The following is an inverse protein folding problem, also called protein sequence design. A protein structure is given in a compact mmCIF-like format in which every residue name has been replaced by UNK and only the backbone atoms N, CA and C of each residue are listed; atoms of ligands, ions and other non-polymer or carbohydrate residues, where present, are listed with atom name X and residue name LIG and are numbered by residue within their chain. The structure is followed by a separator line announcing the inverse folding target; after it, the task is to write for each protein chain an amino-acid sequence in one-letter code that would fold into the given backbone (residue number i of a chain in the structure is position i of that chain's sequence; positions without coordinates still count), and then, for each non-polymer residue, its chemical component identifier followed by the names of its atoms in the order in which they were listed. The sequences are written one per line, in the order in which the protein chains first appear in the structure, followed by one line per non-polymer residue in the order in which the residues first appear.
data_IF_400220653832
#
_entry.id   IF_400220653832
#
_cell.length_a   1.000
_cell.length_b   1.000
_cell.length_c   1.000
_cell.angle_alpha   90.00
_cell.angle_beta   90.00
_cell.angle_gamma   90.00
#
_symmetry.space_group_name_H-M   'P 1'
#
loop_
_entity.id
_entity.type
_entity.pdbx_description
1 polymer ?
#
# COMPACT_ATOMS: atom_id res chain seq x y z
N UNK A 1 -32.78 -20.19 26.90
CA UNK A 1 -33.73 -19.25 26.09
C UNK A 1 -32.69 -19.28 24.67
N UNK A 2 -32.96 -19.86 23.85
CA UNK A 2 -32.26 -19.78 22.54
C UNK A 2 -33.62 -19.18 21.66
N UNK A 3 -32.49 -18.04 20.68
CA UNK A 3 -33.07 -18.13 19.41
C UNK A 3 -32.28 -17.68 18.53
N UNK A 4 -32.19 -18.89 17.80
CA UNK A 4 -31.66 -19.39 16.52
C UNK A 4 -32.49 -18.17 15.50
N UNK A 5 -31.91 -17.34 14.78
CA UNK A 5 -32.59 -16.71 13.76
C UNK A 5 -31.70 -17.22 12.49
N UNK A 6 -32.35 -18.63 11.82
CA UNK A 6 -32.09 -18.80 10.64
C UNK A 6 -33.18 -18.56 9.70
N UNK A 7 -32.77 -17.71 8.51
CA UNK A 7 -33.66 -16.65 7.76
C UNK A 7 -33.12 -16.91 6.47
N UNK A 8 -33.49 -18.27 5.74
CA UNK A 8 -33.24 -18.92 4.54
C UNK A 8 -34.02 -17.34 3.23
N UNK A 9 -33.61 -16.58 2.86
CA UNK A 9 -34.12 -16.28 1.18
C UNK A 9 -32.97 -16.24 0.20
N UNK A 10 -33.24 -17.21 -0.71
CA UNK A 10 -34.18 -17.44 -1.47
C UNK A 10 -33.53 -16.30 -2.69
N UNK A 11 -33.43 -16.70 -3.91
CA UNK A 11 -32.91 -16.09 -4.94
C UNK A 11 -33.52 -15.57 -5.40
N UNK A 12 -33.05 -14.11 -6.34
CA UNK A 12 -32.59 -13.09 -7.25
C UNK A 12 -32.58 -12.92 -8.36
N UNK A 13 -32.33 -14.31 -9.61
CA UNK A 13 -31.32 -13.47 -10.86
C UNK A 13 -32.55 -12.46 -11.57
N UNK A 14 -31.72 -11.40 -11.66
CA UNK A 14 -31.94 -10.03 -12.22
C UNK A 14 -31.54 -10.52 -13.28
N UNK A 15 -31.87 -11.29 -14.38
CA UNK A 15 -31.53 -11.25 -15.81
C UNK A 15 -32.37 -9.37 -16.47
N UNK A 16 -31.08 -8.62 -16.81
CA UNK A 16 -31.24 -7.26 -16.93
C UNK A 16 -31.06 -7.43 -18.51
N UNK A 17 -31.95 -8.08 -19.42
CA UNK A 17 -31.81 -7.49 -20.60
C UNK A 17 -31.95 -6.27 -20.98
N UNK A 18 -31.04 -5.22 -21.43
CA UNK A 18 -30.76 -4.07 -21.96
C UNK A 18 -30.72 -4.09 -23.80
N UNK A 19 -32.02 -4.17 -24.10
CA UNK A 19 -31.91 -3.74 -25.70
C UNK A 19 -31.86 -2.32 -25.91
N UNK A 20 -30.96 -1.35 -27.14
CA UNK A 20 -30.06 -0.57 -26.67
C UNK A 20 -31.11 1.12 -26.77
N UNK A 21 -30.36 1.97 -26.72
CA UNK A 21 -30.55 3.14 -27.25
C UNK A 21 -29.61 3.82 -27.07
N UNK A 22 -28.65 5.00 -28.25
CA UNK A 22 -27.75 5.07 -28.06
C UNK A 22 -27.55 6.37 -27.15
N UNK A 23 -26.27 7.16 -26.73
CA UNK A 23 -25.68 8.19 -26.74
C UNK A 23 -24.70 8.07 -25.15
N UNK A 24 -24.58 7.69 -25.04
CA UNK A 24 -22.72 7.49 -24.34
C UNK A 24 -22.19 8.67 -24.73
N UNK A 25 -22.13 9.60 -25.06
CA UNK A 25 -21.32 10.57 -24.96
C UNK A 25 -20.31 10.80 -23.88
N UNK A 26 -19.13 10.16 -23.91
CA UNK A 26 -17.69 10.67 -23.28
C UNK A 26 -17.82 10.77 -21.71
N UNK A 27 -17.95 9.40 -21.42
CA UNK A 27 -16.61 8.88 -20.93
C UNK A 27 -15.17 8.10 -21.07
N UNK A 28 -14.49 8.45 -21.73
CA UNK A 28 -13.23 8.56 -22.33
C UNK A 28 -12.52 7.45 -21.63
N UNK A 29 -12.49 6.63 -21.70
CA UNK A 29 -11.95 5.54 -21.23
C UNK A 29 -10.56 5.91 -20.63
N UNK A 30 -10.08 5.18 -19.30
CA UNK A 30 -9.19 5.71 -19.19
C UNK A 30 -7.71 6.07 -19.48
N UNK A 31 -7.06 7.06 -19.91
CA UNK A 31 -5.55 7.55 -20.29
C UNK A 31 -5.09 6.03 -19.74
N UNK A 32 -4.22 5.38 -20.60
CA UNK A 32 -3.45 4.67 -20.28
C UNK A 32 -2.64 4.61 -19.45
N UNK A 33 -2.44 4.46 -18.16
CA UNK A 33 -1.92 4.99 -16.51
C UNK A 33 -0.48 3.79 -16.65
N UNK A 34 -0.23 3.89 -17.61
CA UNK A 34 1.25 2.80 -17.90
C UNK A 34 2.31 4.07 -18.46
N UNK A 35 1.56 5.18 -19.44
CA UNK A 35 2.17 6.09 -19.87
C UNK A 35 2.75 7.18 -19.38
N UNK A 36 2.06 7.28 -18.04
CA UNK A 36 2.48 8.03 -17.17
C UNK A 36 3.98 8.31 -17.04
N UNK A 37 4.49 9.34 -17.60
CA UNK A 37 6.00 9.71 -17.38
C UNK A 37 6.43 10.42 -16.10
N UNK A 38 7.00 10.08 -14.81
CA UNK A 38 7.29 9.86 -13.97
C UNK A 38 8.34 11.61 -13.29
N UNK A 39 8.90 11.18 -14.43
CA UNK A 39 9.83 12.63 -14.61
C UNK A 39 9.28 13.99 -15.31
N UNK A 40 8.35 14.07 -15.00
CA UNK A 40 7.62 15.11 -16.06
C UNK A 40 6.29 15.27 -15.01
N UNK A 41 5.52 14.66 -14.52
CA UNK A 41 4.45 14.59 -14.00
C UNK A 41 4.11 15.12 -12.84
N UNK A 42 4.56 16.46 -12.19
CA UNK A 42 4.20 17.65 -11.05
C UNK A 42 3.11 18.07 -11.20
N UNK A 43 2.25 18.45 -12.58
CA UNK A 43 1.64 19.05 -12.25
C UNK A 43 0.24 18.96 -12.74
N UNK A 44 -0.02 17.03 -12.30
CA UNK A 44 -1.22 17.06 -12.69
C UNK A 44 -1.20 15.87 -11.39
N UNK A 45 -2.23 16.34 -10.50
CA UNK A 45 -2.82 15.18 -9.08
C UNK A 45 -2.97 13.66 -9.89
N UNK A 46 -3.19 13.69 -10.95
CA UNK A 46 -3.50 11.79 -11.35
C UNK A 46 -1.73 11.49 -11.41
N UNK A 47 -1.33 12.43 -12.16
CA UNK A 47 0.15 11.82 -12.29
C UNK A 47 0.82 11.58 -11.35
N UNK A 48 0.87 12.48 -9.97
CA UNK A 48 1.46 12.14 -8.51
C UNK A 48 1.17 11.69 -7.92
N UNK A 49 -0.16 10.64 -7.70
CA UNK A 49 -1.03 9.05 -7.37
C UNK A 49 0.09 8.47 -8.24
N UNK A 50 -0.13 8.23 -9.21
CA UNK A 50 0.71 7.24 -10.30
C UNK A 50 1.70 7.07 -9.46
N UNK A 51 3.01 8.01 -9.85
CA UNK A 51 4.33 7.94 -9.40
C UNK A 51 4.33 7.60 -8.23
N UNK A 52 3.97 8.11 -7.30
CA UNK A 52 3.85 7.88 -5.90
C UNK A 52 3.73 6.28 -5.03
N UNK A 53 3.01 5.89 -6.36
CA UNK A 53 2.18 4.39 -6.09
C UNK A 53 3.71 3.41 -6.94
N UNK A 54 3.81 3.81 -7.80
CA UNK A 54 5.06 3.08 -8.55
C UNK A 54 6.70 2.91 -7.39
N UNK A 55 6.75 4.40 -7.12
CA UNK A 55 7.74 4.44 -6.52
C UNK A 55 7.38 3.77 -4.99
N UNK A 56 6.30 3.60 -4.50
CA UNK A 56 5.90 2.99 -3.23
C UNK A 56 6.08 1.62 -3.43
N UNK A 57 6.02 0.57 -4.16
CA UNK A 57 6.03 -0.53 -4.81
C UNK A 57 7.65 -0.97 -5.10
N UNK A 58 8.22 0.10 -5.56
CA UNK A 58 9.58 -0.08 -5.75
C UNK A 58 10.26 -0.35 -4.35
N UNK A 59 10.14 0.78 -3.62
CA UNK A 59 10.72 0.74 -1.90
C UNK A 59 10.19 -0.77 -1.13
N UNK A 60 8.69 -0.71 -1.87
CA UNK A 60 8.34 -2.40 -0.89
C UNK A 60 8.84 -3.34 -1.04
N UNK A 61 8.95 -3.53 -2.73
CA UNK A 61 10.23 -4.94 -3.40
C UNK A 61 11.70 -4.57 -2.54
N UNK A 62 12.33 -3.73 -2.40
CA UNK A 62 13.37 -2.91 -1.27
C UNK A 62 13.17 -3.69 -0.08
N UNK A 63 12.56 -3.17 0.73
CA UNK A 63 12.22 -3.58 2.07
C UNK A 63 12.29 -5.15 2.26
N UNK A 64 11.01 -5.69 1.58
CA UNK A 64 11.35 -7.17 1.80
C UNK A 64 12.52 -7.74 1.01
N UNK A 65 13.26 -7.56 0.24
CA UNK A 65 14.35 -8.07 -0.32
C UNK A 65 15.18 -7.75 0.90
N UNK A 66 15.46 -6.62 1.93
CA UNK A 66 16.71 -6.64 2.87
C UNK A 66 15.97 -7.23 3.71
N UNK A 67 14.72 -7.44 4.10
CA UNK A 67 14.02 -7.98 5.10
C UNK A 67 14.23 -10.25 4.90
N UNK A 68 14.69 -10.17 4.03
CA UNK A 68 14.80 -11.53 3.63
C UNK A 68 16.18 -11.58 3.89
N UNK A 69 16.88 -10.81 3.61
CA UNK A 69 18.46 -11.24 3.93
C UNK A 69 18.93 -10.74 4.91
N UNK A 70 18.48 -9.90 6.04
CA UNK A 70 18.48 -9.80 7.40
C UNK A 70 18.20 -11.79 7.92
N UNK A 71 17.05 -12.01 7.43
CA UNK A 71 16.25 -13.07 7.98
C UNK A 71 17.32 -14.49 7.70
N UNK A 72 17.82 -14.64 6.39
CA UNK A 72 18.87 -15.44 6.06
C UNK A 72 20.44 -15.24 6.70
N UNK A 73 20.80 -13.94 7.12
CA UNK A 73 21.83 -14.28 7.86
C UNK A 73 21.59 -14.10 9.39
N UNK A 74 20.60 -14.33 10.12
CA UNK A 74 20.22 -14.38 11.63
C UNK A 74 20.22 -15.92 11.73
N UNK A 75 20.61 -16.20 13.17
CA UNK A 75 20.83 -17.46 14.05
C UNK A 75 18.99 -17.09 14.21
N UNK A 76 18.35 -18.60 14.98
CA UNK A 76 16.94 -18.57 15.62
C UNK A 76 16.71 -17.68 16.45
N UNK A 77 17.59 -16.98 17.21
CA UNK A 77 17.28 -16.27 18.28
C UNK A 77 17.09 -14.84 17.46
N UNK A 78 17.97 -14.38 16.72
CA UNK A 78 17.83 -13.24 16.27
C UNK A 78 16.85 -13.40 14.87
N UNK A 79 16.23 -14.28 14.15
CA UNK A 79 15.42 -14.57 13.14
C UNK A 79 14.04 -14.11 13.84
N UNK A 80 13.80 -14.76 15.64
CA UNK A 80 12.83 -14.59 15.86
C UNK A 80 12.63 -12.96 16.31
N UNK A 81 13.50 -12.29 16.32
CA UNK A 81 13.42 -10.97 16.80
C UNK A 81 13.03 -10.08 15.70
N UNK A 82 13.62 -10.42 14.46
CA UNK A 82 13.56 -9.50 13.23
C UNK A 82 12.29 -9.66 12.94
N UNK A 83 11.56 -10.86 13.06
CA UNK A 83 9.89 -11.28 12.83
C UNK A 83 9.55 -10.65 13.29
N UNK A 84 9.23 -10.62 15.09
CA UNK A 84 8.72 -9.65 15.41
C UNK A 84 8.43 -7.86 15.22
N UNK A 85 10.28 -7.49 15.07
CA UNK A 85 10.64 -6.26 14.52
C UNK A 85 9.92 -5.89 13.36
N UNK A 86 9.99 -6.63 12.23
CA UNK A 86 9.19 -6.40 10.80
C UNK A 86 7.27 -6.76 11.08
N UNK A 87 6.78 -7.56 12.02
CA UNK A 87 5.45 -6.85 12.05
C UNK A 87 4.99 -5.85 12.93
N UNK A 88 6.20 -5.52 14.00
CA UNK A 88 5.53 -4.40 14.56
C UNK A 88 5.60 -3.19 14.32
N UNK A 89 6.98 -2.87 12.79
CA UNK A 89 7.37 -1.82 11.90
C UNK A 89 6.04 -2.04 11.17
N UNK A 90 5.05 -3.00 10.63
CA UNK A 90 4.63 -2.85 9.74
C UNK A 90 2.86 -2.09 10.42
N UNK A 91 2.61 -2.53 11.95
CA UNK A 91 1.58 -2.34 12.44
C UNK A 91 2.04 -0.84 12.91
N UNK A 92 3.15 -0.12 13.32
CA UNK A 92 3.60 0.90 13.59
C UNK A 92 3.36 2.51 12.20
N UNK A 93 3.78 1.81 11.19
CA UNK A 93 3.91 2.32 10.14
C UNK A 93 2.67 2.61 9.22
N UNK A 94 1.36 1.61 9.63
CA UNK A 94 -0.08 1.67 9.39
C UNK A 94 -0.15 2.98 10.19
N UNK A 95 -0.30 2.69 11.68
CA UNK A 95 -1.08 3.77 12.47
C UNK A 95 -0.41 4.65 12.35
N UNK A 96 0.87 5.25 12.15
CA UNK A 96 1.51 6.50 11.82
C UNK A 96 0.95 7.22 10.54
N UNK A 97 0.84 6.25 9.22
CA UNK A 97 -0.22 6.80 8.10
C UNK A 97 -0.99 7.22 8.38
N UNK A 98 -1.87 6.29 8.79
CA UNK A 98 -3.32 7.42 8.95
C UNK A 98 -3.46 7.77 9.86
N UNK A 99 -3.03 8.18 11.08
CA UNK A 99 -2.93 9.34 11.65
C UNK A 99 -2.86 10.69 11.15
N UNK A 100 -1.20 10.95 10.73
CA UNK A 100 -0.93 11.77 9.62
C UNK A 100 -2.07 11.93 8.51
N UNK A 101 -2.96 10.92 7.70
CA UNK A 101 -3.79 11.33 6.81
C UNK A 101 -4.91 11.52 7.48
N UNK A 102 -5.33 11.30 8.78
CA UNK A 102 -6.31 12.00 9.09
C UNK A 102 -7.02 13.17 8.90
N UNK A 103 -6.14 13.94 9.08
CA UNK A 103 -6.43 15.63 8.52
C UNK A 103 -7.04 15.78 6.91
N UNK A 104 -7.00 15.14 6.48
CA UNK A 104 -7.50 14.99 4.97
C UNK A 104 -8.58 13.89 5.05
N UNK A 105 -9.19 13.32 5.81
CA UNK A 105 -10.09 12.48 5.37
C UNK A 105 -11.27 12.62 4.71
N UNK A 106 -11.88 11.99 3.51
CA UNK A 106 -12.57 12.19 3.12
C UNK A 106 -12.42 12.98 1.72
N UNK A 107 -11.03 13.70 1.55
CA UNK A 107 -10.70 14.50 0.77
C UNK A 107 -9.99 13.99 -0.51
N UNK A 108 -9.74 14.57 -1.84
CA UNK A 108 -9.01 13.98 -2.56
C UNK A 108 -7.05 14.01 -2.30
N UNK A 109 -6.88 14.64 -1.27
CA UNK A 109 -5.42 14.45 -1.11
C UNK A 109 -5.18 13.20 0.28
N UNK A 110 -6.22 12.60 1.01
CA UNK A 110 -5.62 11.73 1.41
C UNK A 110 -5.14 10.46 1.17
N UNK A 111 -5.42 9.54 -0.15
CA UNK A 111 -4.37 8.77 -0.49
C UNK A 111 -2.88 9.28 -0.73
N UNK A 112 -2.68 10.57 -0.49
CA UNK A 112 -1.23 11.16 -1.53
C UNK A 112 -0.63 11.35 0.01
N UNK A 113 -1.33 12.35 0.95
CA UNK A 113 -0.46 12.16 2.63
C UNK A 113 -0.38 10.67 2.99
N UNK A 114 -0.90 9.56 2.45
CA UNK A 114 -0.83 8.38 3.41
C UNK A 114 0.03 7.50 2.52
N UNK A 115 -0.05 7.55 1.09
CA UNK A 115 0.93 7.01 0.42
C UNK A 115 2.44 7.64 0.72
N UNK A 116 2.38 9.07 0.94
CA UNK A 116 3.89 9.99 0.93
C UNK A 116 4.64 9.17 2.29
N UNK A 117 3.96 9.17 3.39
CA UNK A 117 4.22 8.51 4.48
C UNK A 117 4.96 7.11 4.48
N UNK A 118 3.86 6.54 3.82
CA UNK A 118 3.96 5.37 3.51
C UNK A 118 5.79 4.67 2.77
N UNK A 119 5.97 5.44 1.87
CA UNK A 119 7.20 5.43 1.28
C UNK A 119 8.49 6.18 2.19
N UNK A 120 7.94 7.51 2.61
CA UNK A 120 9.03 7.90 3.82
C UNK A 120 9.43 6.74 5.32
N UNK A 121 8.67 5.98 5.49
CA UNK A 121 8.84 5.11 6.59
C UNK A 121 9.20 3.87 6.15
N UNK A 122 9.03 3.43 4.69
CA UNK A 122 9.70 2.76 4.03
C UNK A 122 11.48 2.69 3.45
N UNK A 123 11.75 3.62 3.23
CA UNK A 123 12.92 4.47 3.33
C UNK A 123 13.71 4.29 4.42
N UNK A 124 13.05 4.94 5.40
CA UNK A 124 13.52 5.03 7.15
C UNK A 124 14.18 3.51 7.36
N UNK A 125 12.95 2.21 7.19
CA UNK A 125 13.15 0.55 7.56
C UNK A 125 14.13 0.30 6.56
N UNK A 126 14.31 0.52 5.32
CA UNK A 126 15.45 0.21 3.99
C UNK A 126 16.52 0.61 4.93
N UNK A 127 17.14 1.71 5.46
CA UNK A 127 18.28 2.07 6.07
C UNK A 127 18.47 2.14 6.59
N UNK A 128 17.90 1.76 8.12
CA UNK A 128 17.92 0.94 9.28
C UNK A 128 18.37 -0.69 9.41
N UNK A 129 17.39 -1.25 8.40
CA UNK A 129 18.48 -2.73 8.30
C UNK A 129 19.30 -3.05 7.42
N UNK A 130 19.53 -1.52 6.08
CA UNK A 130 20.96 -1.86 6.17
C UNK A 130 22.09 -1.55 6.97
N UNK A 131 21.53 -0.82 7.70
CA UNK A 131 22.94 -0.65 8.85
C UNK A 131 22.74 -1.13 9.82
N UNK A 132 21.95 -2.83 10.20
CA UNK A 132 21.98 -3.43 10.70
C UNK A 132 22.91 -4.77 9.81
N UNK A 133 22.39 -4.77 8.98
CA UNK A 133 23.05 -5.86 8.11
C UNK A 133 24.52 -5.27 7.62
N UNK A 134 25.18 -4.57 7.56
CA UNK A 134 26.39 -3.91 7.06
C UNK A 134 27.07 -3.36 8.57
N UNK A 135 27.03 -3.77 9.59
CA UNK A 135 27.41 -3.13 10.78
C UNK A 135 28.43 -3.97 11.14
N UNK A 136 29.95 -3.89 11.40
CA UNK A 136 30.92 -4.90 12.07
C UNK A 136 30.62 -5.23 13.44
N UNK A 137 30.52 -6.51 13.86
CA UNK A 137 30.72 -6.85 14.82
C UNK A 137 31.43 -6.74 15.53
N UNK A 138 30.77 -6.24 17.05
CA UNK A 138 31.71 -5.26 18.20
C UNK A 138 32.02 -3.93 17.76
N UNK A 139 30.77 -3.14 17.43
CA UNK A 139 31.31 -1.70 17.88
C UNK A 139 29.80 -1.30 18.56
#
# INVERSE_FOLDING_TARGET
MQLQIKALVAASMIAVACIGSANAKGVTAPEDLDDVDCSQQQDSMIGMKVCAARKLDEAEKQLAANRKKALKAADKAARNALTKLFKASDVYTEALCTAEAQSSEGGSIYSLVYGMCRIGETERQIKVLDGMVNRPEGS
#
